data_IF_572122971622
#
_entry.id   IF_572122971622
#
_cell.length_a   1.000
_cell.length_b   1.000
_cell.length_c   1.000
_cell.angle_alpha   90.00
_cell.angle_beta   90.00
_cell.angle_gamma   90.00
#
_symmetry.space_group_name_H-M   'P 1'
#
loop_
_entity.id
_entity.type
_entity.pdbx_description
1 polymer ?
#
# COMPACT_ATOMS: atom_id res chain seq x y z
N UNK A 1 11.91 -24.02 -20.69
CA UNK A 1 10.25 -23.83 -20.80
C UNK A 1 9.89 -22.25 -20.33
N UNK A 2 8.62 -22.02 -20.88
CA UNK A 2 7.82 -20.77 -21.59
C UNK A 2 7.07 -20.79 -20.07
N UNK A 3 7.38 -19.77 -19.58
CA UNK A 3 5.83 -18.82 -18.35
C UNK A 3 4.94 -18.67 -19.42
N UNK A 4 4.10 -19.21 -18.95
CA UNK A 4 2.38 -18.40 -20.02
C UNK A 4 2.31 -17.67 -18.72
N UNK A 5 1.92 -16.33 -19.46
CA UNK A 5 1.30 -15.54 -18.76
C UNK A 5 -0.12 -15.02 -18.85
N UNK A 6 -0.95 -15.97 -18.05
CA UNK A 6 -2.54 -15.54 -18.23
C UNK A 6 -2.82 -14.14 -17.81
N UNK A 7 -2.93 -13.20 -19.26
CA UNK A 7 -3.67 -11.93 -18.68
C UNK A 7 -5.25 -12.24 -18.32
N UNK A 8 -5.49 -12.14 -17.15
CA UNK A 8 -6.79 -12.02 -16.78
C UNK A 8 -7.31 -10.49 -17.07
N UNK A 9 -7.91 -9.87 -17.75
CA UNK A 9 -8.21 -8.82 -18.10
C UNK A 9 -9.73 -8.85 -17.54
N UNK A 10 -10.34 -8.49 -16.13
CA UNK A 10 -11.03 -7.93 -15.71
C UNK A 10 -11.31 -6.66 -16.34
N UNK A 11 -12.55 -6.87 -17.33
CA UNK A 11 -13.27 -5.67 -17.81
C UNK A 11 -14.17 -5.47 -16.77
N UNK A 12 -13.93 -4.49 -16.00
CA UNK A 12 -15.39 -4.26 -15.48
C UNK A 12 -15.98 -2.55 -16.50
N UNK A 13 -17.69 -3.17 -16.67
CA UNK A 13 -18.48 -2.33 -17.50
C UNK A 13 -17.87 -0.53 -17.29
N UNK A 14 -17.29 0.03 -17.96
CA UNK A 14 -17.20 1.61 -18.36
C UNK A 14 -18.01 1.69 -18.59
N UNK A 15 -18.90 2.83 -17.17
CA UNK A 15 -20.17 3.24 -18.41
C UNK A 15 -19.89 4.50 -19.32
N UNK A 16 -20.80 4.44 -20.26
CA UNK A 16 -20.90 5.43 -21.93
C UNK A 16 -20.89 6.36 -21.43
N UNK A 17 -19.40 7.30 -21.58
CA UNK A 17 -18.86 8.56 -21.34
C UNK A 17 -18.12 8.57 -20.48
N UNK A 18 -17.31 7.56 -19.61
CA UNK A 18 -16.12 7.53 -18.45
C UNK A 18 -14.91 7.60 -19.60
N UNK A 19 -13.86 8.91 -19.30
CA UNK A 19 -13.18 9.03 -19.58
C UNK A 19 -12.07 8.38 -18.50
N UNK A 20 -11.02 7.50 -19.42
CA UNK A 20 -9.98 6.97 -18.76
C UNK A 20 -8.87 8.19 -18.90
N UNK A 21 -8.06 7.94 -17.44
CA UNK A 21 -7.23 9.31 -17.50
C UNK A 21 -5.99 8.64 -16.47
N UNK A 22 -4.74 8.68 -16.92
CA UNK A 22 -3.47 8.49 -16.38
C UNK A 22 -3.21 9.28 -14.94
N UNK A 23 -3.39 8.47 -13.91
CA UNK A 23 -2.80 8.97 -12.37
C UNK A 23 -1.22 8.56 -12.14
N UNK A 24 -0.98 9.43 -11.44
CA UNK A 24 0.47 9.46 -11.04
C UNK A 24 0.48 9.48 -9.36
N UNK A 25 1.05 8.91 -8.64
CA UNK A 25 0.66 9.54 -6.86
C UNK A 25 1.84 9.06 -6.59
N UNK A 26 2.60 10.34 -5.83
CA UNK A 26 4.13 10.01 -5.39
C UNK A 26 3.62 10.74 -3.76
N UNK A 27 4.18 10.19 -2.86
CA UNK A 27 4.37 10.15 -1.62
C UNK A 27 5.85 9.73 -0.73
N UNK A 28 5.97 10.91 -0.11
CA UNK A 28 7.28 10.75 0.27
C UNK A 28 6.95 10.86 1.98
N UNK A 29 7.36 9.59 2.83
CA UNK A 29 7.31 9.59 4.62
C UNK A 29 8.78 9.57 5.00
N UNK A 30 8.96 10.05 5.90
CA UNK A 30 9.91 10.79 6.82
C UNK A 30 9.84 9.63 7.80
N UNK A 31 10.06 8.53 8.70
CA UNK A 31 9.87 7.64 9.40
C UNK A 31 11.36 8.01 10.81
N UNK A 32 11.09 7.95 11.96
CA UNK A 32 12.07 8.10 12.88
C UNK A 32 12.11 6.57 13.09
N UNK A 33 13.29 5.80 12.70
CA UNK A 33 13.71 4.58 13.28
C UNK A 33 14.60 4.46 12.23
N UNK A 34 15.02 2.58 11.77
CA UNK A 34 15.56 1.78 10.99
C UNK A 34 15.07 1.67 9.49
N UNK A 35 13.92 2.10 9.80
CA UNK A 35 12.73 2.23 8.28
C UNK A 35 13.62 3.61 7.10
N UNK A 36 13.86 4.90 8.31
CA UNK A 36 14.60 5.94 7.79
C UNK A 36 13.54 6.71 6.81
N UNK A 37 13.11 6.69 5.38
CA UNK A 37 12.32 7.15 4.81
C UNK A 37 11.59 5.77 4.43
N UNK A 38 10.72 6.46 3.71
CA UNK A 38 9.69 5.24 2.55
C UNK A 38 9.21 6.25 1.48
N UNK A 39 9.71 5.80 -0.13
CA UNK A 39 9.23 6.64 -1.32
C UNK A 39 8.24 5.59 -1.99
N UNK A 40 7.16 6.23 -1.88
CA UNK A 40 5.64 5.40 -2.35
C UNK A 40 5.69 6.05 -3.74
N UNK A 41 5.40 5.41 -4.68
CA UNK A 41 5.30 5.46 -6.50
C UNK A 41 3.46 4.52 -6.82
N UNK A 42 2.46 5.37 -7.29
CA UNK A 42 1.99 4.43 -7.76
C UNK A 42 1.46 5.32 -9.02
N UNK A 43 1.39 4.51 -10.45
CA UNK A 43 0.77 4.66 -11.61
C UNK A 43 0.08 4.02 -11.81
N UNK A 44 -0.90 4.56 -12.44
CA UNK A 44 -2.35 3.84 -12.80
C UNK A 44 -3.19 4.67 -14.06
N UNK A 45 -4.53 4.44 -13.78
CA UNK A 45 -5.46 4.52 -14.69
C UNK A 45 -6.53 4.98 -14.25
N UNK A 46 -7.56 5.85 -13.88
CA UNK A 46 -8.37 6.17 -12.93
C UNK A 46 -9.66 6.33 -14.32
N UNK A 47 -11.03 5.72 -13.86
CA UNK A 47 -11.98 6.56 -14.47
C UNK A 47 -12.96 6.58 -13.76
N UNK A 48 -13.98 7.71 -13.75
CA UNK A 48 -15.15 8.28 -13.31
C UNK A 48 -16.50 7.58 -12.77
N UNK A 49 -16.84 7.29 -11.83
CA UNK A 49 -17.76 6.31 -11.37
C UNK A 49 -19.19 7.33 -10.92
N UNK A 50 -20.74 7.17 -11.71
CA UNK A 50 -21.65 7.28 -11.45
C UNK A 50 -21.67 9.08 -12.24
N UNK A 51 -22.55 10.12 -11.37
CA UNK A 51 -22.83 11.51 -12.16
C UNK A 51 -22.22 12.36 -11.32
N UNK A 52 -20.97 13.42 -11.33
CA UNK A 52 -19.82 13.95 -11.01
C UNK A 52 -20.92 15.31 -10.26
N UNK A 53 -22.05 15.61 -10.74
CA UNK A 53 -22.84 16.67 -10.78
C UNK A 53 -23.63 16.00 -9.32
N UNK A 54 -23.67 14.65 -9.08
CA UNK A 54 -24.01 14.35 -7.60
C UNK A 54 -23.34 14.07 -6.53
N UNK A 55 -23.63 15.19 -5.34
CA UNK A 55 -22.70 14.98 -4.08
C UNK A 55 -22.30 14.24 -3.85
N UNK A 56 -22.98 12.81 -3.54
CA UNK A 56 -22.30 11.55 -3.43
C UNK A 56 -21.43 10.49 -4.65
N UNK A 57 -21.15 10.67 -5.60
CA UNK A 57 -20.45 10.69 -6.12
C UNK A 57 -19.42 11.73 -6.89
N UNK A 58 -19.67 12.85 -6.41
CA UNK A 58 -18.50 13.82 -6.86
C UNK A 58 -16.73 13.40 -6.52
N UNK A 59 -16.48 12.46 -7.23
CA UNK A 59 -14.80 12.22 -6.90
C UNK A 59 -14.80 10.80 -7.15
N UNK A 60 -16.50 9.91 -7.14
CA UNK A 60 -16.17 8.67 -7.40
C UNK A 60 -15.49 8.13 -8.55
N UNK A 61 -14.26 6.88 -8.29
CA UNK A 61 -13.95 6.49 -9.54
C UNK A 61 -13.48 4.98 -8.79
N UNK A 62 -12.79 4.55 -10.04
CA UNK A 62 -12.52 3.16 -10.25
C UNK A 62 -11.07 3.49 -10.69
N UNK A 63 -9.85 2.85 -9.89
CA UNK A 63 -8.20 3.23 -10.17
C UNK A 63 -7.75 1.85 -9.94
N UNK A 64 -6.85 1.79 -11.04
CA UNK A 64 -6.06 0.33 -11.14
C UNK A 64 -4.81 0.48 -11.86
N UNK A 65 -3.45 -0.08 -11.33
CA UNK A 65 -2.26 0.47 -11.82
C UNK A 65 -0.88 -0.51 -10.89
N UNK A 66 -0.11 0.08 -11.02
CA UNK A 66 1.46 -0.37 -10.44
C UNK A 66 1.51 0.19 -9.29
N UNK A 67 1.87 -0.30 -8.46
CA UNK A 67 3.09 0.34 -7.21
C UNK A 67 4.20 -0.02 -7.15
N UNK A 68 4.99 0.86 -6.35
CA UNK A 68 6.47 1.13 -5.82
C UNK A 68 6.85 1.60 -4.23
N UNK A 69 6.99 0.81 -3.63
CA UNK A 69 7.13 1.67 -2.29
C UNK A 69 8.63 0.52 -1.72
N UNK A 70 10.23 2.34 -1.44
CA UNK A 70 11.52 1.55 -1.48
C UNK A 70 11.23 2.30 -0.55
N UNK A 71 12.42 1.85 0.54
CA UNK A 71 12.85 2.13 1.88
C UNK A 71 14.28 1.57 1.95
N UNK A 72 15.12 2.53 2.44
CA UNK A 72 16.45 2.04 2.66
C UNK A 72 16.70 -0.29 3.20
N UNK A 73 15.31 -0.39 3.72
CA UNK A 73 15.35 -1.94 4.00
C UNK A 73 14.52 -2.71 3.32
N UNK A 74 14.09 -2.21 2.60
CA UNK A 74 12.44 -3.11 1.53
C UNK A 74 12.56 -2.15 0.69
N UNK A 75 12.09 -3.14 -0.67
CA UNK A 75 11.37 -2.26 -1.58
C UNK A 75 9.98 -3.55 -1.66
N UNK A 76 8.84 -3.31 -1.93
CA UNK A 76 7.72 -3.53 -2.10
C UNK A 76 6.80 -3.17 -3.82
N UNK A 77 6.68 -4.26 -4.81
CA UNK A 77 6.14 -3.42 -6.08
C UNK A 77 5.69 -4.87 -6.42
N UNK A 78 4.41 -3.68 -7.20
CA UNK A 78 3.00 -4.59 -7.17
C UNK A 78 1.78 -4.05 -7.82
N UNK A 79 0.85 -4.43 -7.79
CA UNK A 79 -0.07 -3.72 -8.34
C UNK A 79 -1.32 -3.63 -7.57
N UNK A 80 -2.10 -2.97 -7.80
CA UNK A 80 -2.96 -2.00 -6.75
C UNK A 80 -4.60 -2.28 -8.09
N UNK A 81 -5.45 -2.09 -7.43
CA UNK A 81 -6.73 -1.65 -7.29
C UNK A 81 -7.82 -0.80 -6.40
N UNK A 82 -7.87 0.23 -6.65
CA UNK A 82 -9.00 1.26 -6.06
C UNK A 82 -10.56 1.33 -6.23
N UNK A 83 -11.34 1.59 -5.58
CA UNK A 83 -12.41 2.31 -6.03
C UNK A 83 -13.34 2.43 -5.05
N UNK A 84 -13.26 3.44 -5.34
CA UNK A 84 -14.24 4.63 -4.27
C UNK A 84 -15.73 4.91 -5.18
N UNK A 85 -16.48 4.18 -4.42
CA UNK A 85 -18.01 4.19 -5.18
C UNK A 85 -18.74 5.29 -4.77
N UNK A 86 -18.71 5.83 -3.69
CA UNK A 86 -19.16 7.18 -3.15
C UNK A 86 -17.73 8.35 -2.75
N UNK A 87 -18.40 9.35 -2.56
CA UNK A 87 -17.37 10.45 -2.68
C UNK A 87 -16.62 10.59 -1.30
N UNK A 88 -16.73 9.72 -0.04
CA UNK A 88 -16.45 9.54 1.22
C UNK A 88 -16.38 7.78 1.46
N UNK A 89 -15.72 7.63 0.99
CA UNK A 89 -15.42 5.83 0.72
C UNK A 89 -14.59 5.58 -0.50
N UNK A 90 -13.36 5.14 -0.07
CA UNK A 90 -12.25 4.24 -0.68
C UNK A 90 -12.04 2.96 0.07
N UNK A 91 -12.28 2.24 -1.16
CA UNK A 91 -11.61 0.51 -1.25
C UNK A 91 -10.26 0.18 -1.77
N UNK A 92 -9.38 0.10 -1.66
CA UNK A 92 -8.41 -0.14 -1.94
C UNK A 92 -7.63 -1.59 -1.87
N UNK A 93 -7.32 -2.42 -2.86
CA UNK A 93 -6.51 -3.77 -2.59
C UNK A 93 -5.38 -3.29 -3.28
N UNK A 94 -3.78 -3.61 -2.73
CA UNK A 94 -2.60 -4.08 -3.23
C UNK A 94 -2.07 -5.63 -3.10
N UNK A 95 -1.29 -5.99 -3.84
CA UNK A 95 -0.65 -6.93 -3.71
C UNK A 95 0.74 -6.70 -4.45
N UNK A 96 1.57 -6.69 -3.46
CA UNK A 96 3.18 -6.68 -4.02
C UNK A 96 4.25 -8.18 -3.22
N UNK A 97 5.29 -7.76 -4.95
CA UNK A 97 5.78 -8.38 -4.53
C UNK A 97 7.62 -7.60 -2.93
N UNK A 98 7.56 -8.46 -2.07
CA UNK A 98 8.48 -7.77 -1.06
C UNK A 98 9.65 -8.46 -1.52
N UNK A 99 11.11 -7.13 -1.02
CA UNK A 99 12.62 -8.03 -0.49
C UNK A 99 12.78 -6.88 0.37
N UNK A 100 13.13 -8.05 1.61
CA UNK A 100 13.66 -7.17 2.92
C UNK A 100 15.26 -7.24 2.94
N UNK A 101 15.71 -6.38 2.88
CA UNK A 101 17.54 -6.79 3.35
C UNK A 101 18.04 -5.99 4.98
N UNK A 102 19.15 -6.75 5.52
CA UNK A 102 19.60 -6.01 6.63
C UNK A 102 20.35 -4.66 5.94
N UNK A 103 20.55 -3.75 7.41
CA UNK A 103 21.39 -2.80 6.69
C UNK A 103 22.13 -2.64 8.69
N UNK A 104 23.60 -2.19 8.37
CA UNK A 104 24.10 -2.29 10.30
C UNK A 104 23.39 -1.80 11.10
N UNK A 105 22.11 -1.36 11.15
CA UNK A 105 21.64 -0.70 11.93
C UNK A 105 20.83 -1.37 12.80
N UNK A 106 20.36 -1.07 14.51
CA UNK A 106 20.11 -2.39 15.48
C UNK A 106 18.34 -2.26 14.62
N UNK A 107 17.92 -3.32 14.62
CA UNK A 107 16.84 -3.54 14.20
C UNK A 107 16.17 -3.30 12.74
N UNK A 108 17.18 -3.65 11.79
CA UNK A 108 16.81 -3.44 10.56
C UNK A 108 17.15 -4.80 9.86
N UNK A 109 16.90 -4.95 9.17
CA UNK A 109 16.63 -6.86 8.93
C UNK A 109 16.09 -7.68 8.75
N UNK A 110 15.70 -8.88 8.14
CA UNK A 110 14.73 -10.12 8.40
C UNK A 110 15.49 -10.80 9.33
N UNK A 111 14.29 -11.07 10.03
CA UNK A 111 14.74 -12.16 11.59
C UNK A 111 13.76 -13.00 11.14
N UNK A 112 14.06 -14.62 10.82
CA UNK A 112 13.35 -15.80 11.30
C UNK A 112 13.60 -16.13 12.77
N UNK A 113 11.90 -16.17 13.54
CA UNK A 113 12.19 -16.55 14.86
C UNK A 113 10.97 -17.57 15.46
N UNK A 114 11.36 -18.33 16.47
CA UNK A 114 10.13 -19.04 16.92
C UNK A 114 9.49 -18.26 18.13
N UNK A 115 9.68 -16.65 18.11
CA UNK A 115 8.66 -16.04 19.19
C UNK A 115 8.82 -14.78 19.15
N UNK A 116 7.32 -14.11 18.90
CA UNK A 116 7.46 -12.50 18.21
C UNK A 116 7.76 -11.78 19.47
N UNK A 117 8.44 -11.81 20.70
CA UNK A 117 8.57 -11.52 21.28
C UNK A 117 9.99 -11.13 21.45
N UNK A 118 10.97 -10.09 20.68
CA UNK A 118 12.12 -9.83 20.64
C UNK A 118 12.94 -9.07 21.14
N UNK A 119 13.65 -8.67 22.06
CA UNK A 119 14.85 -7.32 22.08
C UNK A 119 15.07 -6.80 20.64
N UNK A 120 16.00 -5.54 21.15
CA UNK A 120 16.29 -4.79 19.98
C UNK A 120 17.83 -6.01 19.27
N UNK A 121 17.56 -6.29 17.95
CA UNK A 121 18.40 -7.06 17.14
C UNK A 121 19.17 -6.52 16.96
N UNK A 122 20.48 -6.99 16.62
CA UNK A 122 21.87 -6.77 15.96
C UNK A 122 21.43 -6.80 14.71
N UNK A 123 22.03 -5.68 14.16
CA UNK A 123 21.87 -5.15 12.92
C UNK A 123 22.48 -5.92 11.97
N UNK A 124 23.57 -6.78 12.39
CA UNK A 124 24.77 -7.58 11.45
C UNK A 124 23.83 -8.35 11.57
N UNK A 125 22.99 -9.17 12.32
CA UNK A 125 22.69 -10.44 12.54
C UNK A 125 21.17 -10.55 11.47
N UNK A 126 21.07 -9.67 10.95
CA UNK A 126 19.59 -9.81 10.50
C UNK A 126 19.67 -10.57 8.86
N UNK A 127 18.94 -11.43 7.99
CA UNK A 127 19.35 -11.91 6.53
C UNK A 127 17.99 -11.16 5.74
N UNK A 128 18.43 -11.07 4.40
CA UNK A 128 17.40 -11.28 3.49
C UNK A 128 16.47 -11.67 3.01
N UNK A 129 15.52 -11.05 2.80
CA UNK A 129 14.13 -12.30 2.76
C UNK A 129 13.37 -11.89 1.62
N UNK A 130 12.39 -12.74 1.25
CA UNK A 130 11.59 -12.06 -0.11
C UNK A 130 10.33 -12.90 0.07
N UNK A 131 9.39 -12.49 -0.63
CA UNK A 131 7.70 -12.85 -0.13
C UNK A 131 6.39 -11.95 -0.91
N UNK A 132 5.68 -11.54 -0.16
CA UNK A 132 4.15 -10.93 -0.92
C UNK A 132 4.23 -9.99 0.31
N UNK A 133 3.08 -9.36 -0.36
CA UNK A 133 1.99 -8.74 0.70
C UNK A 133 1.02 -8.42 0.25
N UNK A 134 -0.20 -8.33 0.46
CA UNK A 134 -1.39 -8.13 0.38
C UNK A 134 -1.75 -7.80 1.36
N UNK A 135 -2.40 -6.35 0.93
CA UNK A 135 -2.86 -5.03 1.91
C UNK A 135 -4.19 -4.77 1.28
N UNK A 136 -5.42 -4.70 2.32
CA UNK A 136 -6.45 -4.14 1.73
C UNK A 136 -6.91 -2.92 2.99
N UNK A 137 -7.28 -1.82 1.96
CA UNK A 137 -7.81 -0.78 2.98
C UNK A 137 -9.05 -0.52 3.07
N UNK A 138 -9.84 0.00 3.61
CA UNK A 138 -11.44 0.74 3.65
C UNK A 138 -10.89 2.02 3.96
N UNK A 139 -11.36 3.83 3.58
CA UNK A 139 -10.97 4.84 4.11
C UNK A 139 -12.00 5.42 4.03
N UNK A 140 -12.67 5.98 5.10
CA UNK A 140 -14.19 7.07 5.51
C UNK A 140 -13.12 8.16 4.99
N UNK A 141 -13.55 9.20 4.08
CA UNK A 141 -13.10 10.41 4.57
C UNK A 141 -14.32 11.18 4.38
N UNK A 142 -13.82 12.88 4.30
CA UNK A 142 -14.60 14.06 4.30
C UNK A 142 -14.21 15.12 4.63
N UNK A 143 -14.56 16.47 4.03
CA UNK A 143 -14.19 17.37 4.22
C UNK A 143 -14.87 18.46 4.57
N UNK A 144 -14.48 19.22 5.73
CA UNK A 144 -15.74 19.80 6.44
C UNK A 144 -15.19 21.56 6.31
N UNK A 145 -15.93 22.42 5.47
CA UNK A 145 -15.50 23.85 5.23
C UNK A 145 -15.39 24.34 6.43
N UNK A 146 -14.37 24.91 6.67
CA UNK A 146 -13.89 25.62 8.11
C UNK A 146 -14.00 27.45 7.50
N UNK A 147 -14.66 27.60 6.71
CA UNK A 147 -14.23 28.87 6.21
C UNK A 147 -13.24 28.91 4.57
N UNK A 148 -12.73 29.85 5.16
CA UNK A 148 -11.41 30.00 3.60
C UNK A 148 -10.16 28.59 4.08
N UNK A 149 -10.58 27.61 5.04
CA UNK A 149 -10.06 26.24 5.08
C UNK A 149 -10.84 25.22 4.89
N UNK A 150 -10.23 23.95 4.93
CA UNK A 150 -11.07 22.95 4.82
C UNK A 150 -10.61 21.84 5.76
N UNK A 151 -11.22 21.66 6.74
CA UNK A 151 -10.76 19.75 7.62
C UNK A 151 -10.98 19.07 6.83
N UNK A 152 -9.87 17.51 6.77
CA UNK A 152 -9.74 16.77 5.99
C UNK A 152 -10.24 15.76 7.52
N UNK A 153 -11.17 14.83 7.46
CA UNK A 153 -11.17 14.05 8.31
C UNK A 153 -11.18 12.63 7.48
N UNK A 154 -10.27 11.58 8.34
CA UNK A 154 -10.15 10.42 7.86
C UNK A 154 -9.87 9.48 8.51
N UNK A 155 -10.59 8.29 8.31
CA UNK A 155 -10.08 7.29 9.46
C UNK A 155 -10.09 5.91 8.46
N UNK A 156 -8.73 5.18 8.27
CA UNK A 156 -8.81 4.41 7.57
C UNK A 156 -8.95 2.87 8.53
N UNK A 157 -9.14 1.88 7.87
CA UNK A 157 -9.27 0.39 8.01
C UNK A 157 -8.18 -0.27 7.23
N UNK A 158 -7.29 -0.63 8.03
CA UNK A 158 -6.11 -1.42 7.06
C UNK A 158 -6.09 -3.02 8.14
N UNK A 159 -6.64 -3.81 6.44
CA UNK A 159 -5.73 -5.37 7.00
C UNK A 159 -4.88 -5.83 6.18
N UNK A 160 -3.62 -6.30 6.49
CA UNK A 160 -2.97 -7.25 5.85
C UNK A 160 -1.78 -8.28 6.26
N UNK A 161 -1.57 -8.64 5.37
CA UNK A 161 -1.18 -10.37 5.12
C UNK A 161 0.04 -10.62 4.11
N UNK A 162 1.23 -10.45 5.18
CA UNK A 162 2.88 -10.72 4.63
C UNK A 162 3.15 -12.02 4.74
N UNK A 163 3.72 -12.64 3.56
CA UNK A 163 4.36 -13.84 3.73
C UNK A 163 5.78 -13.95 3.60
N UNK A 164 6.92 -14.17 4.36
CA UNK A 164 8.17 -14.10 4.11
C UNK A 164 9.04 -14.94 4.42
N UNK A 165 10.00 -15.69 4.19
CA UNK A 165 10.58 -16.56 4.35
C UNK A 165 10.03 -18.12 4.86
N UNK A 166 10.43 -19.24 5.11
CA UNK A 166 10.46 -20.08 5.82
C UNK A 166 9.40 -20.59 7.26
N UNK A 167 10.21 -19.53 7.69
CA UNK A 167 9.66 -19.68 9.61
C UNK A 167 8.39 -19.51 9.98
N UNK A 168 7.61 -19.63 10.69
CA UNK A 168 6.26 -19.44 11.45
C UNK A 168 6.05 -18.42 12.02
N UNK A 169 7.33 -17.68 12.68
CA UNK A 169 7.37 -16.04 12.88
C UNK A 169 8.20 -15.19 12.26
N UNK A 170 8.24 -14.42 11.88
CA UNK A 170 9.59 -13.33 11.68
C UNK A 170 9.52 -11.66 12.59
N UNK A 171 10.43 -11.39 12.59
CA UNK A 171 10.58 -10.01 12.43
C UNK A 171 10.47 -8.77 11.52
N UNK A 172 10.05 -7.43 11.32
CA UNK A 172 9.46 -6.74 10.51
C UNK A 172 9.25 -5.46 10.93
N UNK A 173 10.67 -4.62 11.04
CA UNK A 173 10.57 -3.85 11.38
C UNK A 173 9.71 -2.77 10.86
N UNK A 174 9.00 -2.75 9.51
CA UNK A 174 8.17 -1.66 9.29
C UNK A 174 6.47 -2.34 10.04
N UNK A 175 5.98 -3.15 10.57
CA UNK A 175 5.11 -3.62 11.04
C UNK A 175 4.83 -3.26 12.99
N UNK A 176 6.07 -3.14 13.46
CA UNK A 176 6.19 -2.91 14.96
C UNK A 176 5.64 -1.40 14.85
N UNK A 177 6.08 -0.62 13.95
CA UNK A 177 6.32 1.22 13.60
C UNK A 177 4.55 1.83 13.88
N UNK A 178 3.70 0.60 13.19
CA UNK A 178 2.18 1.09 13.32
C UNK A 178 1.26 0.37 14.21
N UNK A 179 2.33 -0.24 14.77
CA UNK A 179 1.03 -0.70 16.35
C UNK A 179 1.89 0.36 17.58
N UNK A 180 3.12 0.87 17.98
CA UNK A 180 3.51 1.77 18.96
C UNK A 180 2.75 2.88 18.62
#
# INVERSE_FOLDING_TARGET
MRPWMLLLLLSFPTPAGAQARPVLHQRLVGQLGPMGAEHALALGVRADLGDPDEPLFAGAHAEAGVVDYTSPIYSNNGLYLEVSPLAFLVLRGTLTATAVWPIGMPGAGYYGTQSPALPALDGEAGEAAHGFTATFSTILQMAVPLGPLRAIVWSELSLEHVRLGEMPFYYSARHDAVLA
#
